data_IF_398710931086
#
_entry.id   IF_398710931086
#
_cell.length_a   1.000
_cell.length_b   1.000
_cell.length_c   1.000
_cell.angle_alpha   90.00
_cell.angle_beta   90.00
_cell.angle_gamma   90.00
#
_symmetry.space_group_name_H-M   'P 1'
#
loop_
_entity.id
_entity.type
_entity.pdbx_description
1 polymer ?
#
# COMPACT_ATOMS: atom_id res chain seq x y z
N UNK A 1 17.65 11.79 -5.61
CA UNK A 1 16.54 11.19 -5.10
C UNK A 1 15.36 10.43 -6.15
N UNK A 2 14.88 9.42 -5.65
CA UNK A 2 14.54 8.08 -6.24
C UNK A 2 12.68 8.29 -5.89
N UNK A 3 12.16 8.17 -6.93
CA UNK A 3 11.01 8.56 -7.22
C UNK A 3 10.05 7.28 -7.31
N UNK A 4 8.75 7.10 -6.15
CA UNK A 4 8.21 5.83 -5.86
C UNK A 4 6.40 6.36 -6.22
N UNK A 5 5.87 6.07 -7.84
CA UNK A 5 4.23 6.04 -7.84
C UNK A 5 3.83 5.05 -7.23
N UNK A 6 2.91 5.22 -5.89
CA UNK A 6 2.29 4.25 -4.99
C UNK A 6 0.75 4.40 -5.30
N UNK A 7 0.24 3.55 -5.71
CA UNK A 7 -1.15 3.24 -5.90
C UNK A 7 -2.01 2.13 -4.21
N UNK A 8 -3.24 2.74 -3.94
CA UNK A 8 -3.71 1.65 -3.09
C UNK A 8 -4.98 1.46 -3.20
N UNK A 9 -5.44 -0.24 -3.03
CA UNK A 9 -7.18 -0.06 -3.10
C UNK A 9 -7.06 -0.72 -1.55
N UNK A 10 -8.61 -0.21 -1.28
CA UNK A 10 -9.09 0.40 0.40
C UNK A 10 -10.43 -0.27 0.16
N UNK A 11 -10.85 -0.77 1.40
CA UNK A 11 -12.43 -1.20 1.41
C UNK A 11 -13.21 -0.31 2.56
N UNK A 12 -12.26 0.93 2.43
CA UNK A 12 -13.29 1.93 3.08
C UNK A 12 -12.01 3.50 2.98
N UNK A 13 -12.78 4.52 3.80
CA UNK A 13 -12.36 5.85 3.40
C UNK A 13 -11.15 5.89 4.38
N UNK A 14 -10.93 5.45 5.49
CA UNK A 14 -9.89 5.93 6.49
C UNK A 14 -8.96 4.45 6.74
N UNK A 15 -7.98 4.64 7.07
CA UNK A 15 -7.34 3.66 7.88
C UNK A 15 -7.52 3.40 9.50
N UNK A 16 -7.32 2.38 9.71
CA UNK A 16 -7.83 2.00 11.02
C UNK A 16 -9.10 0.92 11.19
N UNK A 17 -10.00 2.19 11.11
CA UNK A 17 -11.69 1.47 10.99
C UNK A 17 -11.43 0.51 9.51
N UNK A 18 -10.74 1.15 8.40
CA UNK A 18 -10.94 0.52 6.94
C UNK A 18 -9.64 0.04 6.77
N UNK A 19 -9.43 -0.97 5.69
CA UNK A 19 -7.86 -1.78 5.51
C UNK A 19 -7.89 -1.10 3.78
N UNK A 20 -6.35 -1.25 3.98
CA UNK A 20 -5.55 -1.44 2.89
C UNK A 20 -5.85 -2.54 2.66
N UNK A 21 -5.93 -2.96 1.20
CA UNK A 21 -6.46 -4.14 0.73
C UNK A 21 -5.01 -4.58 -0.68
N UNK A 22 -4.83 -3.56 -1.43
CA UNK A 22 -3.86 -3.72 -2.21
C UNK A 22 -2.73 -2.22 -2.13
N UNK A 23 -1.62 -3.08 -2.77
CA UNK A 23 -0.05 -2.08 -2.61
C UNK A 23 0.21 -2.40 -4.17
N UNK A 24 0.66 -1.16 -5.07
CA UNK A 24 1.14 -1.38 -5.95
C UNK A 24 1.83 -0.18 -6.15
N UNK A 25 3.50 -0.57 -5.90
CA UNK A 25 4.47 0.41 -6.60
C UNK A 25 5.22 0.26 -7.81
N UNK A 26 5.72 1.67 -8.42
CA UNK A 26 6.43 1.57 -9.77
C UNK A 26 7.67 2.90 -9.01
N UNK A 27 8.99 2.46 -10.00
CA UNK A 27 10.03 3.44 -9.74
C UNK A 27 9.72 4.41 -11.09
N UNK A 28 9.93 5.49 -10.61
CA UNK A 28 9.40 6.61 -12.12
C UNK A 28 11.26 6.69 -12.13
N UNK A 29 11.47 5.95 -13.39
CA UNK A 29 12.68 5.56 -13.84
C UNK A 29 12.13 5.38 -15.79
N UNK A 30 13.22 5.61 -16.69
CA UNK A 30 12.78 5.22 -17.97
C UNK A 30 12.59 3.55 -18.13
N UNK A 31 11.87 3.10 -18.58
CA UNK A 31 11.10 1.88 -18.79
C UNK A 31 10.12 1.49 -17.86
N UNK A 32 9.94 1.76 -16.66
CA UNK A 32 8.85 1.69 -15.79
C UNK A 32 8.68 0.14 -15.27
N UNK A 33 10.29 -0.71 -15.17
CA UNK A 33 9.85 -1.84 -15.06
C UNK A 33 10.35 -2.23 -13.70
N UNK A 34 10.21 -1.76 -12.77
CA UNK A 34 11.17 -2.21 -11.49
C UNK A 34 9.77 -1.68 -10.33
N UNK A 35 8.72 -2.93 -10.29
CA UNK A 35 7.39 -2.67 -9.61
C UNK A 35 7.36 -3.36 -8.17
N UNK A 36 6.35 -2.72 -7.65
CA UNK A 36 5.87 -3.71 -6.22
C UNK A 36 4.66 -4.09 -6.25
N UNK A 37 4.22 -5.25 -5.89
CA UNK A 37 2.72 -5.57 -5.48
C UNK A 37 2.60 -6.10 -4.00
N UNK A 38 1.15 -5.98 -3.10
CA UNK A 38 1.11 -6.73 -2.44
C UNK A 38 -0.32 -6.42 -2.10
N UNK A 39 -1.21 -7.75 -1.09
CA UNK A 39 -2.57 -7.87 -1.24
C UNK A 39 -2.11 -8.13 0.10
N UNK A 40 -3.02 -7.53 1.15
CA UNK A 40 -3.40 -7.16 2.69
C UNK A 40 -4.34 -7.96 2.71
N UNK A 41 -4.52 -9.33 4.60
CA UNK A 41 -5.43 -8.98 5.16
C UNK A 41 -6.31 -7.86 5.65
N UNK A 42 -7.48 -7.74 5.74
CA UNK A 42 -8.38 -6.65 6.49
C UNK A 42 -7.80 -6.78 8.16
N UNK A 43 -7.73 -5.52 8.34
CA UNK A 43 -7.20 -5.49 9.73
C UNK A 43 -8.38 -5.22 10.58
N UNK A 44 -9.87 -4.94 10.02
CA UNK A 44 -10.92 -5.14 10.61
C UNK A 44 -11.94 -5.98 10.17
N UNK A 45 -13.22 -6.45 10.73
CA UNK A 45 -14.46 -6.43 10.21
C UNK A 45 -15.08 -5.76 8.89
N UNK A 46 -14.83 -4.52 9.24
CA UNK A 46 -15.52 -3.27 8.33
C UNK A 46 -15.23 -3.26 7.16
N UNK A 47 -16.38 -2.91 6.49
CA UNK A 47 -15.67 -2.95 5.54
C UNK A 47 -17.19 -1.76 4.55
N UNK A 48 -16.96 -1.20 3.28
CA UNK A 48 -17.61 -0.40 2.37
C UNK A 48 -17.77 -1.17 1.08
N UNK A 49 -19.29 -1.93 0.77
CA UNK A 49 -19.37 -2.82 -0.33
C UNK A 49 -19.44 -1.28 -1.34
N UNK A 50 -19.56 -0.26 -1.61
CA UNK A 50 -19.42 0.27 -2.97
C UNK A 50 -17.82 0.30 -2.91
N UNK A 51 -16.99 0.95 -2.22
CA UNK A 51 -15.60 0.54 -2.18
C UNK A 51 -14.74 -0.72 -2.57
N UNK A 52 -15.56 -1.51 -2.47
CA UNK A 52 -15.10 -3.59 -3.03
C UNK A 52 -15.29 -3.12 -4.52
N UNK A 53 -16.55 -2.38 -4.55
CA UNK A 53 -17.01 -2.79 -6.31
C UNK A 53 -16.33 -1.95 -7.40
N UNK A 54 -15.77 -0.66 -6.62
CA UNK A 54 -15.00 0.12 -7.30
C UNK A 54 -14.07 -0.80 -7.63
N UNK A 55 -13.07 -1.53 -7.11
CA UNK A 55 -11.73 -2.32 -7.25
C UNK A 55 -12.31 -3.89 -8.09
N UNK A 56 -13.08 -3.92 -8.30
CA UNK A 56 -13.58 -5.18 -8.63
C UNK A 56 -14.10 -6.38 -7.77
N UNK A 57 -13.73 -6.38 -6.58
CA UNK A 57 -13.79 -7.38 -5.81
C UNK A 57 -15.57 -7.69 -5.07
N UNK A 58 -15.80 -8.55 -5.40
CA UNK A 58 -17.58 -8.61 -4.97
C UNK A 58 -17.73 -9.69 -3.76
N UNK A 59 -16.57 -10.36 -3.30
CA UNK A 59 -16.80 -11.29 -2.24
C UNK A 59 -15.30 -10.45 -1.56
N UNK A 60 -15.67 -10.01 0.06
CA UNK A 60 -15.05 -9.28 0.67
C UNK A 60 -13.92 -10.55 1.41
N UNK A 61 -14.68 -11.61 1.85
CA UNK A 61 -13.84 -13.00 1.92
C UNK A 61 -13.08 -13.51 1.51
N UNK A 62 -12.81 -13.00 0.33
CA UNK A 62 -11.72 -12.83 -0.52
C UNK A 62 -10.26 -12.63 0.12
N UNK A 63 -10.17 -11.29 0.52
CA UNK A 63 -9.13 -10.73 0.66
C UNK A 63 -8.56 -11.36 2.45
N UNK A 64 -9.72 -11.88 2.89
CA UNK A 64 -9.24 -12.31 4.20
C UNK A 64 -8.18 -13.93 4.64
N UNK A 65 -8.15 -14.41 3.17
CA UNK A 65 -6.74 -15.02 2.26
C UNK A 65 -5.63 -14.32 2.37
N UNK A 66 -5.42 -12.98 2.51
CA UNK A 66 -4.21 -12.30 1.65
C UNK A 66 -3.27 -12.48 2.71
N UNK A 67 -2.40 -11.82 2.76
CA UNK A 67 -1.26 -11.80 3.45
C UNK A 67 -1.18 -10.91 4.97
N UNK A 68 -0.64 -11.09 5.63
CA UNK A 68 -0.36 -10.46 6.88
C UNK A 68 -0.01 -8.67 6.83
N UNK A 69 -0.60 -7.69 7.37
CA UNK A 69 0.09 -6.27 6.87
C UNK A 69 1.05 -6.03 7.40
N UNK A 70 1.76 -6.68 8.21
CA UNK A 70 2.96 -6.18 8.65
C UNK A 70 3.88 -7.09 7.59
N UNK A 71 3.63 -8.12 6.94
CA UNK A 71 4.30 -9.20 6.38
C UNK A 71 4.99 -8.59 4.82
N UNK A 72 3.65 -7.81 4.19
CA UNK A 72 3.49 -7.35 2.90
C UNK A 72 4.08 -5.72 3.56
N UNK A 73 4.26 -4.73 4.61
CA UNK A 73 5.14 -3.60 4.43
C UNK A 73 6.63 -3.71 4.82
N UNK A 74 6.79 -4.80 5.07
CA UNK A 74 7.73 -5.53 5.74
C UNK A 74 8.57 -5.61 4.11
N UNK A 75 7.82 -6.50 3.14
CA UNK A 75 8.78 -6.71 2.33
C UNK A 75 9.08 -5.40 0.91
N UNK A 76 7.83 -4.35 1.17
CA UNK A 76 7.54 -2.70 0.33
C UNK A 76 9.26 -2.48 0.97
N UNK A 77 8.73 -2.06 2.61
CA UNK A 77 10.63 -1.50 3.20
C UNK A 77 11.38 -1.93 2.34
N UNK A 78 11.49 -3.43 2.52
CA UNK A 78 12.90 -4.04 2.26
C UNK A 78 12.94 -3.38 0.60
N UNK A 79 12.29 -3.74 -0.28
CA UNK A 79 12.03 -3.59 -1.90
C UNK A 79 12.63 -1.88 -1.67
N UNK A 80 12.03 -1.05 -1.00
CA UNK A 80 12.19 0.51 -0.98
C UNK A 80 14.06 0.60 -0.70
N UNK A 81 14.56 -0.05 -0.04
CA UNK A 81 15.98 -0.13 0.70
C UNK A 81 17.05 -0.10 -0.24
N UNK A 82 16.80 -1.42 -1.00
CA UNK A 82 17.37 -1.82 -1.65
C UNK A 82 17.31 -1.00 -3.42
N UNK A 83 16.39 -0.47 -3.61
CA UNK A 83 16.09 0.09 -4.73
C UNK A 83 16.26 1.63 -4.83
N UNK A 84 16.21 2.37 -3.49
CA UNK A 84 16.68 3.75 -3.28
C UNK A 84 17.97 4.09 -3.68
N UNK A 85 19.04 3.49 -3.41
CA UNK A 85 20.67 3.44 -3.87
C UNK A 85 20.79 4.48 -2.22
N UNK A 86 21.54 5.26 -2.45
CA UNK A 86 21.62 6.37 -1.65
C UNK A 86 20.95 7.83 -1.70
N UNK A 87 20.09 7.52 -2.06
CA UNK A 87 19.05 8.69 -2.20
C UNK A 87 17.99 8.56 -1.31
N UNK A 88 17.15 9.57 -1.19
CA UNK A 88 15.98 9.81 -0.52
C UNK A 88 14.88 9.43 -1.37
N UNK A 89 13.87 8.59 -0.63
CA UNK A 89 12.71 7.94 -1.26
C UNK A 89 11.79 9.32 -1.44
N UNK A 90 10.92 9.45 -2.15
CA UNK A 90 10.10 10.10 -2.84
C UNK A 90 8.64 9.18 -3.02
N UNK A 91 7.74 9.83 -2.17
CA UNK A 91 6.65 9.00 -2.05
C UNK A 91 5.85 9.77 -3.55
N UNK A 92 4.64 9.23 -4.35
CA UNK A 92 4.07 10.79 -5.17
C UNK A 92 3.19 9.07 -5.32
N UNK A 93 1.63 10.11 -5.91
CA UNK A 93 0.97 9.05 -6.53
C UNK A 93 -0.14 10.45 -7.00
N UNK A 94 -1.23 9.58 -7.23
CA UNK A 94 -2.15 10.39 -8.20
C UNK A 94 -3.32 11.31 -7.29
N UNK A 95 -3.24 10.32 -6.05
CA UNK A 95 -4.73 11.20 -5.19
C UNK A 95 -3.13 10.96 -3.69
N UNK A 96 -2.48 12.12 -4.11
CA UNK A 96 -1.70 12.05 -2.76
C UNK A 96 -2.48 11.65 -1.01
N UNK A 97 -3.18 12.77 -1.17
CA UNK A 97 -3.50 12.78 0.50
C UNK A 97 -4.10 11.44 0.56
N UNK A 98 -5.10 11.13 -0.32
CA UNK A 98 -5.19 9.49 0.17
C UNK A 98 -4.76 8.41 0.19
N UNK A 99 -3.57 8.28 -0.57
CA UNK A 99 -2.72 6.85 -0.44
C UNK A 99 -2.01 6.71 0.50
N UNK A 100 -1.15 8.34 0.32
CA UNK A 100 0.03 8.94 1.63
C UNK A 100 -1.06 8.51 3.04
N UNK A 101 -2.08 8.52 3.14
CA UNK A 101 -2.49 8.70 4.31
C UNK A 101 -3.08 7.01 5.23
N UNK A 102 -2.94 6.15 3.63
CA UNK A 102 -3.15 4.44 4.07
C UNK A 102 -1.69 4.35 4.06
N UNK A 103 -0.90 4.65 3.44
CA UNK A 103 0.48 4.12 3.80
C UNK A 103 1.68 4.54 5.11
N UNK A 104 0.93 5.92 5.00
CA UNK A 104 1.56 6.09 6.41
C UNK A 104 1.40 5.61 7.62
N UNK A 105 -0.19 5.40 7.42
CA UNK A 105 -0.76 4.60 8.79
C UNK A 105 0.10 3.58 8.76
N UNK A 106 0.06 2.66 7.72
CA UNK A 106 0.20 1.31 7.65
C UNK A 106 1.76 0.50 8.09
N UNK A 107 2.59 1.82 7.70
CA UNK A 107 4.23 1.46 8.42
C UNK A 107 4.02 2.13 9.61
N UNK A 108 3.76 3.04 9.86
CA UNK A 108 3.71 3.65 11.59
C UNK A 108 2.97 2.32 12.70
N UNK A 109 1.81 1.89 12.29
CA UNK A 109 1.21 0.79 12.74
C UNK A 109 2.23 -0.18 12.76
N UNK A 110 3.16 -1.32 11.89
CA UNK A 110 3.21 -2.37 11.84
C UNK A 110 4.41 -2.55 11.91
N UNK A 111 5.37 -1.67 11.39
CA UNK A 111 6.47 -1.46 11.46
C UNK A 111 7.58 -0.54 12.35
N UNK A 112 6.82 0.49 12.98
CA UNK A 112 6.96 1.50 13.91
C UNK A 112 8.02 2.23 13.28
N UNK A 113 8.26 2.50 11.90
CA UNK A 113 8.81 3.49 11.26
C UNK A 113 8.39 3.55 10.22
N UNK A 114 8.79 4.29 9.26
CA UNK A 114 8.32 4.84 7.56
C UNK A 114 9.77 5.30 6.72
N UNK A 115 9.57 4.35 5.75
CA UNK A 115 11.49 4.67 5.03
C UNK A 115 11.33 6.12 3.87
N UNK A 116 9.78 6.74 3.95
CA UNK A 116 9.82 8.02 3.31
C UNK A 116 10.43 9.02 3.94
#
# INVERSE_FOLDING_TARGET
MTWYMVDVETDGPIPGEYSMIQIGAVIVEPGLERTFYGELKPISSKYDPDALRAIGITNWDVCTGYDHPRDVMERFEKWIMETKGTARPRFISDNNGFDWMFVCWYFWRFLERNPF
#
